data_IF_942397657531
#
_entry.id   IF_942397657531
#
_cell.length_a   1.000
_cell.length_b   1.000
_cell.length_c   1.000
_cell.angle_alpha   90.00
_cell.angle_beta   90.00
_cell.angle_gamma   90.00
#
_symmetry.space_group_name_H-M   'P 1'
#
loop_
_entity.id
_entity.type
_entity.pdbx_description
1 polymer ?
#
# COMPACT_ATOMS: atom_id res chain seq x y z
N UNK A 1 36.32 17.11 47.43
CA UNK A 1 36.93 16.51 46.15
C UNK A 1 36.63 15.02 45.97
N UNK A 2 35.86 14.98 44.77
CA UNK A 2 35.60 13.50 44.40
C UNK A 2 35.85 13.30 43.09
N UNK A 3 36.58 12.00 42.73
CA UNK A 3 37.25 11.89 41.39
C UNK A 3 35.97 11.29 40.39
N UNK A 4 35.72 12.24 39.05
CA UNK A 4 35.16 10.99 38.13
C UNK A 4 35.94 9.80 37.71
N UNK A 5 35.17 9.19 37.00
CA UNK A 5 36.28 8.18 36.22
C UNK A 5 34.99 8.42 34.94
N UNK A 6 35.94 8.83 33.64
CA UNK A 6 35.33 8.62 32.07
C UNK A 6 34.59 7.14 31.98
N UNK A 7 33.64 6.88 31.30
CA UNK A 7 33.15 5.82 30.60
C UNK A 7 32.95 6.11 29.33
N UNK A 8 34.26 5.21 28.66
CA UNK A 8 33.97 5.58 27.17
C UNK A 8 33.15 4.39 26.54
N UNK A 9 31.78 5.20 25.85
CA UNK A 9 30.75 4.17 25.31
C UNK A 9 32.11 3.60 23.80
N UNK A 10 32.61 2.33 23.71
CA UNK A 10 32.55 2.06 22.26
C UNK A 10 31.08 1.28 21.53
N UNK A 11 31.23 2.20 20.43
CA UNK A 11 29.94 1.82 19.20
C UNK A 11 30.93 0.33 18.64
N UNK A 12 30.20 -0.56 18.98
CA UNK A 12 29.69 -1.75 18.21
C UNK A 12 29.40 -1.30 16.71
N UNK A 13 30.59 -0.80 15.80
CA UNK A 13 30.57 -1.39 14.48
C UNK A 13 29.66 -2.69 13.96
N UNK A 14 28.16 -3.09 14.03
CA UNK A 14 27.63 -3.97 13.43
C UNK A 14 27.76 -3.96 11.92
N UNK A 15 28.50 -4.39 10.77
CA UNK A 15 28.56 -4.66 9.25
C UNK A 15 26.83 -5.38 9.37
N UNK A 16 26.56 -4.41 8.83
CA UNK A 16 25.04 -4.86 7.25
C UNK A 16 25.32 -5.66 6.39
N UNK A 17 24.41 -7.25 6.63
CA UNK A 17 24.80 -7.31 4.98
C UNK A 17 24.79 -7.16 3.91
N UNK A 18 25.11 -6.46 2.54
CA UNK A 18 24.76 -6.09 1.26
C UNK A 18 23.76 -7.08 0.85
N UNK A 19 22.75 -6.45 1.24
CA UNK A 19 21.71 -6.47 0.05
C UNK A 19 21.29 -6.48 -1.24
N UNK A 20 21.50 -7.18 -1.98
CA UNK A 20 22.12 -7.41 -3.42
C UNK A 20 20.35 -7.40 -4.19
N UNK A 21 19.33 -6.56 -4.34
CA UNK A 21 18.11 -6.59 -4.80
C UNK A 21 18.14 -7.04 -6.08
N UNK A 22 17.94 -7.89 -6.25
CA UNK A 22 17.54 -8.33 -7.56
C UNK A 22 16.29 -7.74 -8.02
N UNK A 23 15.57 -6.75 -7.98
CA UNK A 23 14.17 -6.78 -8.36
C UNK A 23 14.50 -6.99 -10.38
N UNK A 24 13.65 -8.21 -10.89
CA UNK A 24 13.50 -8.87 -11.96
C UNK A 24 12.65 -7.65 -12.46
N UNK A 25 13.16 -5.98 -13.08
CA UNK A 25 12.84 -5.84 -14.12
C UNK A 25 12.97 -6.36 -15.08
N UNK A 26 11.69 -6.45 -15.82
CA UNK A 26 11.68 -7.13 -17.59
C UNK A 26 12.50 -6.30 -18.42
N UNK A 27 13.90 -6.56 -18.24
CA UNK A 27 14.31 -5.77 -19.58
C UNK A 27 13.77 -5.85 -20.90
N UNK A 28 12.96 -6.13 -21.03
CA UNK A 28 11.90 -6.24 -22.76
C UNK A 28 11.42 -4.96 -23.01
N UNK A 29 11.62 -4.18 -22.49
CA UNK A 29 10.68 -2.51 -22.52
C UNK A 29 12.66 -1.89 -23.09
N UNK A 30 12.61 -1.20 -23.92
CA UNK A 30 13.72 -0.21 -24.68
C UNK A 30 13.37 1.26 -23.73
N UNK A 31 13.03 1.23 -22.68
CA UNK A 31 12.80 2.50 -22.10
C UNK A 31 13.92 2.19 -21.04
N UNK A 32 14.71 3.74 -20.75
CA UNK A 32 15.28 4.28 -19.64
C UNK A 32 15.09 3.70 -18.20
N UNK A 33 15.66 3.76 -17.40
CA UNK A 33 15.61 3.56 -16.38
C UNK A 33 14.46 4.70 -15.54
N UNK A 34 13.78 4.34 -14.62
CA UNK A 34 13.41 5.53 -14.07
C UNK A 34 14.37 6.74 -13.49
N UNK A 35 14.39 7.38 -13.58
CA UNK A 35 15.27 8.63 -13.27
C UNK A 35 15.50 9.02 -11.78
N UNK A 36 15.19 8.02 -10.70
CA UNK A 36 15.30 7.86 -9.36
C UNK A 36 16.15 6.70 -8.99
N UNK A 37 17.02 7.33 -7.84
CA UNK A 37 17.67 6.31 -6.87
C UNK A 37 16.50 6.19 -5.69
N UNK A 38 17.26 4.61 -4.83
CA UNK A 38 16.37 5.03 -3.73
C UNK A 38 17.85 4.91 -2.35
N UNK A 39 18.08 6.01 -1.48
CA UNK A 39 19.03 5.62 -0.40
C UNK A 39 18.87 5.62 0.85
N UNK A 40 19.82 6.01 1.63
CA UNK A 40 19.25 5.66 2.68
C UNK A 40 20.19 7.80 3.71
N UNK A 41 19.07 8.44 4.77
CA UNK A 41 19.51 9.63 4.95
C UNK A 41 19.33 9.32 6.52
N UNK A 42 20.45 10.26 6.70
CA UNK A 42 20.43 10.76 8.47
C UNK A 42 18.91 10.08 8.96
N UNK A 43 17.63 11.47 8.32
CA UNK A 43 16.93 11.53 9.46
C UNK A 43 15.35 11.26 9.32
N UNK A 44 15.05 10.27 8.13
CA UNK A 44 13.98 9.55 7.47
C UNK A 44 14.33 8.49 7.34
N UNK A 45 15.44 7.63 7.24
CA UNK A 45 15.87 6.50 6.36
C UNK A 45 15.71 6.59 5.30
N UNK A 46 15.36 5.99 4.66
CA UNK A 46 15.29 5.21 3.08
C UNK A 46 14.48 6.25 2.49
N UNK A 47 14.82 7.07 1.58
CA UNK A 47 13.71 8.22 0.20
C UNK A 47 14.24 8.01 -0.75
N UNK A 48 13.52 8.62 -1.58
CA UNK A 48 14.05 8.73 -3.22
C UNK A 48 14.36 10.14 -3.75
N UNK A 49 15.67 10.34 -4.47
CA UNK A 49 16.43 10.63 -4.74
C UNK A 49 16.12 10.67 -6.50
N UNK A 50 15.88 12.46 -7.37
CA UNK A 50 16.39 12.19 -8.64
C UNK A 50 17.34 12.36 -9.14
N UNK A 51 17.97 11.25 -10.11
CA UNK A 51 19.00 11.26 -10.54
C UNK A 51 19.84 11.65 -11.79
N UNK A 52 18.44 12.80 -12.01
CA UNK A 52 19.07 13.37 -13.44
C UNK A 52 17.59 15.06 -12.75
N UNK A 53 17.80 16.12 -13.66
CA UNK A 53 16.79 17.28 -13.66
C UNK A 53 14.97 15.97 -14.21
N UNK A 54 14.51 16.46 -13.93
CA UNK A 54 12.78 16.36 -13.77
C UNK A 54 11.80 16.96 -14.16
N UNK A 55 11.59 17.36 -15.26
CA UNK A 55 10.32 18.92 -15.30
C UNK A 55 9.11 18.57 -15.43
N UNK A 56 8.38 19.81 -15.22
CA UNK A 56 6.66 19.83 -14.46
C UNK A 56 6.04 18.95 -15.06
N UNK A 57 5.50 18.23 -14.31
CA UNK A 57 4.04 17.03 -15.44
C UNK A 57 4.78 16.05 -15.86
N UNK A 58 6.44 15.87 -16.26
CA UNK A 58 7.09 14.27 -16.38
C UNK A 58 6.32 13.14 -15.59
N UNK A 59 6.32 12.32 -16.47
CA UNK A 59 6.37 10.61 -16.03
C UNK A 59 7.72 10.48 -14.62
N UNK A 60 7.76 10.12 -13.89
CA UNK A 60 8.77 9.57 -13.09
C UNK A 60 8.96 8.27 -13.35
N UNK A 61 8.01 7.60 -13.01
CA UNK A 61 7.71 5.81 -13.11
C UNK A 61 6.29 5.24 -13.08
N UNK A 62 5.95 4.04 -13.53
CA UNK A 62 5.04 3.63 -13.00
C UNK A 62 5.25 2.38 -12.07
N UNK A 63 3.98 1.96 -11.01
CA UNK A 63 4.28 0.90 -10.37
C UNK A 63 2.79 0.07 -10.52
N UNK A 64 3.10 -1.16 -10.71
CA UNK A 64 1.97 -2.11 -10.13
C UNK A 64 1.45 -2.58 -8.91
N UNK A 65 0.56 -2.85 -8.64
CA UNK A 65 0.52 -3.00 -6.64
C UNK A 65 1.29 -4.49 -6.65
N UNK A 66 1.43 -4.68 -5.61
CA UNK A 66 2.03 -5.66 -5.27
C UNK A 66 1.04 -6.54 -4.61
N UNK A 67 0.13 -5.98 -3.77
CA UNK A 67 -1.51 -6.64 -3.85
C UNK A 67 -2.42 -5.45 -3.56
N UNK A 68 -3.34 -6.03 -4.30
CA UNK A 68 -4.52 -5.06 -3.74
C UNK A 68 -5.74 -5.44 -4.05
N UNK A 69 -6.85 -4.85 -3.66
CA UNK A 69 -8.34 -5.76 -3.39
C UNK A 69 -9.58 -4.70 -3.12
N UNK A 70 -10.48 -4.32 -4.32
CA UNK A 70 -11.52 -3.97 -4.00
C UNK A 70 -12.10 -3.53 -2.30
N UNK A 71 -13.37 -2.77 -2.59
CA UNK A 71 -13.66 -2.18 -1.55
C UNK A 71 -15.08 -2.66 -1.19
N UNK A 72 -15.25 -2.95 -0.03
CA UNK A 72 -16.74 -3.74 0.06
C UNK A 72 -17.85 -3.08 -0.98
N UNK A 73 -17.67 -1.93 -1.46
CA UNK A 73 -18.78 -0.95 -2.32
C UNK A 73 -18.34 -1.57 -3.50
N UNK A 74 -17.18 -1.49 -3.93
CA UNK A 74 -17.05 -1.64 -5.18
C UNK A 74 -17.04 -3.25 -5.83
N UNK A 75 -17.15 -4.30 -4.59
CA UNK A 75 -16.07 -5.84 -5.09
C UNK A 75 -16.67 -6.37 -6.43
N UNK A 76 -18.12 -5.35 -6.71
CA UNK A 76 -18.77 -6.01 -8.03
C UNK A 76 -19.10 -4.83 -8.90
N UNK A 77 -18.22 -3.56 -8.72
CA UNK A 77 -18.43 -2.84 -9.52
C UNK A 77 -16.67 -2.72 -10.41
N UNK A 78 -16.00 -3.23 -9.85
CA UNK A 78 -14.06 -2.95 -10.27
C UNK A 78 -13.64 -4.40 -10.69
N UNK A 79 -13.03 -4.55 -11.39
CA UNK A 79 -12.11 -5.72 -11.65
C UNK A 79 -11.36 -6.02 -10.42
N UNK A 80 -11.63 -7.41 -9.93
CA UNK A 80 -11.11 -7.80 -8.97
C UNK A 80 -9.59 -8.01 -9.11
N UNK A 81 -8.86 -8.17 -10.21
CA UNK A 81 -7.39 -8.25 -10.02
C UNK A 81 -6.75 -6.63 -10.38
N UNK A 82 -7.27 -5.65 -11.48
CA UNK A 82 -6.28 -4.82 -11.11
C UNK A 82 -7.44 -3.65 -10.28
N UNK A 83 -8.81 -3.92 -9.71
CA UNK A 83 -9.80 -2.84 -9.49
C UNK A 83 -10.07 -1.82 -10.85
N UNK A 84 -9.68 -1.91 -11.88
CA UNK A 84 -10.21 -1.19 -13.02
C UNK A 84 -11.76 -0.92 -12.95
N UNK A 85 -12.79 0.25 -12.85
CA UNK A 85 -14.13 0.33 -12.95
C UNK A 85 -14.64 -0.60 -14.35
N UNK A 86 -15.75 -1.19 -14.19
CA UNK A 86 -16.69 -1.69 -14.74
C UNK A 86 -17.83 -1.39 -15.53
N UNK A 87 -18.30 -1.29 -16.77
CA UNK A 87 -19.37 -0.72 -16.93
C UNK A 87 -21.05 -0.72 -16.29
N UNK A 88 -20.03 -2.37 -16.35
CA UNK A 88 -22.04 -3.23 -16.08
C UNK A 88 -21.27 -3.75 -14.92
N UNK A 89 -22.08 -3.53 -13.43
CA UNK A 89 -22.06 -4.77 -12.38
C UNK A 89 -22.28 -6.02 -12.60
N UNK A 90 -21.32 -7.30 -13.31
CA UNK A 90 -21.87 -8.68 -13.16
C UNK A 90 -22.36 -8.85 -12.09
N UNK A 91 -23.90 -9.98 -12.48
CA UNK A 91 -24.68 -10.09 -11.74
C UNK A 91 -24.12 -11.34 -11.16
N UNK A 92 -23.39 -12.31 -11.81
CA UNK A 92 -23.15 -13.21 -10.96
C UNK A 92 -21.07 -13.76 -10.91
N UNK A 93 -20.85 -13.89 -9.57
CA UNK A 93 -19.65 -14.18 -9.49
C UNK A 93 -18.20 -13.73 -9.22
N UNK A 94 -17.11 -13.36 -9.41
CA UNK A 94 -16.06 -12.41 -9.27
C UNK A 94 -15.45 -11.81 -10.39
N UNK A 95 -16.02 -10.30 -10.53
CA UNK A 95 -15.78 -9.75 -11.87
C UNK A 95 -14.42 -9.49 -12.56
N UNK A 96 -14.12 -9.62 -13.70
CA UNK A 96 -13.06 -9.38 -14.71
C UNK A 96 -13.30 -8.58 -15.85
N UNK A 97 -12.12 -7.42 -16.12
CA UNK A 97 -12.67 -6.79 -17.15
C UNK A 97 -11.55 -7.33 -18.06
N UNK A 98 -10.91 -8.24 -18.22
CA UNK A 98 -10.24 -8.92 -19.32
C UNK A 98 -9.98 -10.50 -18.88
N UNK A 99 -9.88 -11.02 -20.23
CA UNK A 99 -9.29 -12.64 -20.07
C UNK A 99 -7.82 -12.67 -19.16
N UNK A 100 -7.09 -11.69 -19.50
CA UNK A 100 -5.65 -11.15 -19.11
C UNK A 100 -5.76 -10.95 -17.40
N UNK A 101 -7.11 -10.21 -17.11
CA UNK A 101 -6.88 -9.98 -15.72
C UNK A 101 -7.63 -10.98 -15.31
N UNK A 102 -8.11 -11.91 -15.45
CA UNK A 102 -8.54 -13.62 -14.93
C UNK A 102 -7.67 -14.43 -15.01
N UNK A 103 -6.43 -14.82 -15.97
CA UNK A 103 -5.69 -15.23 -16.26
C UNK A 103 -3.92 -15.12 -15.31
N UNK A 104 -3.95 -13.60 -15.03
CA UNK A 104 -3.00 -13.02 -14.21
C UNK A 104 -3.61 -13.62 -12.90
N UNK A 105 -4.66 -13.65 -12.22
CA UNK A 105 -5.45 -13.95 -10.85
C UNK A 105 -5.32 -14.96 -11.01
N UNK A 106 -5.49 -15.90 -11.66
CA UNK A 106 -5.94 -17.52 -11.37
C UNK A 106 -5.38 -17.91 -10.22
N UNK A 107 -3.87 -18.11 -10.11
CA UNK A 107 -2.49 -18.42 -8.93
C UNK A 107 -3.80 -18.43 -7.39
N UNK A 108 -3.85 -17.03 -7.45
CA UNK A 108 -4.36 -16.64 -5.88
C UNK A 108 -5.71 -16.69 -5.76
N UNK A 109 -6.63 -16.38 -7.25
CA UNK A 109 -7.60 -16.91 -6.68
C UNK A 109 -8.60 -17.91 -7.08
N UNK A 110 -7.64 -19.04 -7.37
CA UNK A 110 -8.14 -20.29 -7.05
C UNK A 110 -8.05 -20.32 -5.28
N UNK A 111 -7.13 -20.60 -5.09
CA UNK A 111 -7.04 -20.88 -3.63
C UNK A 111 -8.09 -19.85 -2.81
N UNK A 112 -8.05 -18.38 -2.71
CA UNK A 112 -8.78 -17.96 -2.33
C UNK A 112 -10.41 -18.21 -2.54
N UNK A 113 -10.52 -19.06 -3.86
CA UNK A 113 -12.38 -19.49 -3.93
C UNK A 113 -12.44 -21.18 -2.93
N UNK A 114 -11.70 -21.43 -2.74
CA UNK A 114 -11.46 -22.57 -1.92
C UNK A 114 -12.13 -22.56 -0.54
N UNK A 115 -11.59 -21.49 0.36
CA UNK A 115 -12.14 -21.00 1.48
C UNK A 115 -13.49 -20.31 1.45
N UNK A 116 -14.14 -21.27 3.23
CA UNK A 116 -15.61 -20.39 3.37
C UNK A 116 -14.73 -18.84 4.09
N UNK A 117 -15.44 -17.96 3.84
CA UNK A 117 -14.66 -16.43 4.25
C UNK A 117 -15.95 -15.93 5.08
N UNK A 118 -16.88 -16.38 5.08
CA UNK A 118 -18.17 -15.56 6.01
C UNK A 118 -17.39 -15.26 7.43
N UNK A 119 -17.34 -15.86 7.96
CA UNK A 119 -16.84 -15.84 9.46
C UNK A 119 -16.26 -14.43 9.62
N UNK A 120 -14.71 -14.21 8.58
CA UNK A 120 -13.46 -13.42 8.60
C UNK A 120 -14.01 -12.45 7.97
N UNK A 121 -15.02 -12.35 6.64
CA UNK A 121 -15.83 -11.07 6.01
C UNK A 121 -16.41 -10.87 7.55
N UNK A 122 -17.59 -11.17 8.24
CA UNK A 122 -18.27 -10.81 9.23
C UNK A 122 -17.68 -9.81 10.13
N UNK A 123 -16.50 -10.62 10.48
CA UNK A 123 -15.48 -9.78 11.40
C UNK A 123 -15.13 -8.48 10.96
N UNK A 124 -14.48 -8.18 10.06
CA UNK A 124 -14.09 -7.32 9.41
C UNK A 124 -14.73 -6.28 8.69
N UNK A 125 -15.79 -6.48 8.53
CA UNK A 125 -16.76 -5.71 7.83
C UNK A 125 -17.51 -5.03 8.90
N UNK A 126 -18.17 -5.63 10.08
CA UNK A 126 -18.36 -5.20 11.23
C UNK A 126 -17.78 -4.25 11.74
N UNK A 127 -16.48 -4.21 11.72
CA UNK A 127 -15.53 -3.59 12.07
C UNK A 127 -14.85 -2.38 11.06
N UNK A 128 -15.27 -2.22 10.12
CA UNK A 128 -14.90 -1.28 8.97
C UNK A 128 -12.75 -1.73 8.70
N UNK A 129 -12.81 -3.17 9.08
CA UNK A 129 -11.62 -3.57 8.79
C UNK A 129 -11.01 -3.71 7.45
N UNK A 130 -10.32 -3.19 6.60
CA UNK A 130 -10.20 -2.78 5.28
C UNK A 130 -8.40 -3.55 4.72
N UNK A 131 -7.55 -3.70 5.77
CA UNK A 131 -6.08 -4.07 5.79
C UNK A 131 -6.13 -5.52 5.80
N UNK A 132 -6.94 -6.40 6.43
CA UNK A 132 -6.77 -8.03 6.45
C UNK A 132 -6.99 -8.81 5.19
N UNK A 133 -8.14 -7.79 4.56
CA UNK A 133 -8.40 -8.03 3.15
C UNK A 133 -7.42 -8.45 1.95
N UNK A 134 -6.40 -7.20 2.22
CA UNK A 134 -4.53 -7.49 1.47
C UNK A 134 -4.33 -8.29 1.90
N UNK A 135 -3.78 -8.73 3.25
CA UNK A 135 -3.25 -9.91 3.94
C UNK A 135 -3.66 -11.09 3.67
N UNK A 136 -4.85 -11.20 3.84
CA UNK A 136 -5.95 -12.89 3.23
C UNK A 136 -5.02 -12.82 1.68
N UNK A 137 -5.51 -11.88 0.41
CA UNK A 137 -5.25 -12.02 -0.39
C UNK A 137 -3.69 -12.29 -0.93
N UNK A 138 -2.70 -11.32 0.01
CA UNK A 138 -1.13 -12.13 -0.20
C UNK A 138 -1.22 -13.66 0.14
N UNK A 139 -1.71 -13.97 1.44
CA UNK A 139 -1.46 -15.31 1.69
C UNK A 139 -1.72 -16.16 0.72
N UNK A 140 -3.04 -15.67 -0.60
CA UNK A 140 -3.64 -16.73 -1.27
C UNK A 140 -2.02 -16.67 -2.12
N UNK A 141 -2.03 -15.67 -2.44
CA UNK A 141 -0.65 -15.50 -3.42
C UNK A 141 0.69 -16.24 -3.29
N UNK A 142 1.08 -16.07 -2.10
CA UNK A 142 1.79 -17.25 -1.54
C UNK A 142 1.71 -18.76 -1.60
N UNK A 143 0.54 -18.84 -1.22
CA UNK A 143 -0.15 -20.56 -1.09
C UNK A 143 0.22 -20.64 -2.72
N UNK A 144 0.22 -19.87 -3.64
CA UNK A 144 -0.20 -20.54 -5.22
C UNK A 144 1.72 -20.13 -5.79
N UNK A 145 2.48 -19.50 -4.98
CA UNK A 145 3.55 -18.80 -5.49
C UNK A 145 3.49 -17.95 -6.48
N UNK A 146 2.67 -16.97 -6.58
CA UNK A 146 2.48 -15.66 -7.43
C UNK A 146 3.53 -14.92 -6.05
N UNK A 147 3.38 -14.73 -5.33
CA UNK A 147 4.50 -14.27 -4.36
C UNK A 147 5.18 -14.80 -3.44
N UNK A 148 6.03 -14.04 -2.54
CA UNK A 148 7.53 -15.19 -1.63
C UNK A 148 6.69 -14.25 -0.38
N UNK A 149 6.67 -15.07 0.75
CA UNK A 149 6.86 -14.80 2.11
C UNK A 149 7.03 -13.59 2.63
N UNK A 150 8.05 -13.06 2.17
CA UNK A 150 8.93 -11.75 2.48
C UNK A 150 8.98 -10.66 2.19
N UNK A 151 7.90 -10.83 0.86
CA UNK A 151 7.88 -9.86 -0.41
C UNK A 151 7.45 -8.20 0.26
N UNK A 152 7.07 -8.31 1.20
CA UNK A 152 6.97 -6.59 1.72
C UNK A 152 7.50 -6.59 3.07
N UNK A 153 8.94 -7.05 3.38
CA UNK A 153 9.90 -7.25 4.56
C UNK A 153 10.83 -5.45 4.60
N UNK A 154 10.94 -5.48 3.31
CA UNK A 154 11.48 -4.25 2.85
C UNK A 154 10.58 -3.08 3.23
N UNK A 155 8.96 -2.71 3.37
CA UNK A 155 8.22 -2.06 3.64
C UNK A 155 8.81 -1.31 5.50
N UNK A 156 8.41 0.17 5.69
CA UNK A 156 8.15 0.06 7.23
C UNK A 156 7.30 -0.63 7.77
N UNK A 157 7.30 -0.90 8.98
CA UNK A 157 5.97 -1.65 9.80
C UNK A 157 5.49 -0.07 10.75
N UNK A 158 4.38 -0.82 11.17
CA UNK A 158 3.83 0.58 11.79
C UNK A 158 4.37 0.32 13.50
N UNK A 159 3.82 1.04 14.59
CA UNK A 159 4.55 0.87 15.49
C UNK A 159 2.67 0.73 16.39
N UNK A 160 3.15 -0.52 16.54
CA UNK A 160 1.63 -1.29 17.66
C UNK A 160 1.58 -1.05 18.78
N UNK A 161 0.44 -0.54 19.38
CA UNK A 161 0.10 -0.55 20.66
C UNK A 161 -0.20 -2.52 21.45
N UNK A 162 -0.79 -3.06 22.19
CA UNK A 162 -0.61 -4.52 22.60
C UNK A 162 -2.00 -4.49 22.51
N UNK A 163 -2.53 -3.39 22.59
CA UNK A 163 -4.56 -3.18 22.22
C UNK A 163 -4.30 -3.59 20.61
N UNK A 164 -3.61 -3.18 20.10
CA UNK A 164 -3.45 -3.40 18.49
C UNK A 164 -3.45 -4.64 18.32
N UNK A 165 -2.48 -5.44 19.17
CA UNK A 165 -1.77 -6.73 18.60
C UNK A 165 -2.96 -7.64 18.75
N UNK A 166 -3.53 -7.54 20.33
CA UNK A 166 -4.84 -8.58 20.31
C UNK A 166 -5.94 -8.50 19.80
N UNK A 167 -6.25 -7.10 18.74
CA UNK A 167 -6.95 -7.39 17.95
C UNK A 167 -6.84 -8.40 16.80
N UNK A 168 -5.28 -7.78 16.17
CA UNK A 168 -4.43 -8.88 15.01
C UNK A 168 -4.85 -10.21 15.52
N UNK A 169 -4.66 -10.30 16.49
CA UNK A 169 -4.13 -12.09 17.04
C UNK A 169 -5.86 -12.62 16.57
N UNK A 170 -7.22 -11.81 16.67
CA UNK A 170 -8.24 -12.55 16.59
C UNK A 170 -8.73 -12.51 15.44
N UNK A 171 -7.87 -11.64 14.25
CA UNK A 171 -7.69 -11.55 13.33
C UNK A 171 -7.16 -12.75 12.18
N UNK A 172 -6.15 -13.12 12.92
CA UNK A 172 -5.18 -14.29 12.28
C UNK A 172 -5.70 -15.42 12.77
N UNK A 173 -6.41 -15.77 13.58
CA UNK A 173 -7.22 -16.81 14.00
C UNK A 173 -8.31 -17.40 13.02
N UNK A 174 -9.48 -16.11 12.71
CA UNK A 174 -10.24 -16.18 11.67
C UNK A 174 -9.69 -16.83 10.22
N UNK A 175 -8.59 -16.07 10.14
CA UNK A 175 -7.89 -16.02 8.80
C UNK A 175 -7.40 -17.75 8.58
N UNK A 176 -6.51 -17.87 9.49
CA UNK A 176 -6.12 -19.42 9.63
C UNK A 176 -7.20 -20.66 9.77
N UNK A 177 -7.91 -20.03 10.08
CA UNK A 177 -9.19 -21.24 10.20
C UNK A 177 -9.76 -21.79 9.23
N UNK A 178 -9.67 -20.77 8.70
CA UNK A 178 -10.70 -20.65 6.95
C UNK A 178 -9.69 -21.60 6.02
N UNK A 179 -8.46 -21.31 6.05
CA UNK A 179 -7.41 -21.95 5.51
C UNK A 179 -7.03 -23.93 5.98
N UNK A 180 -7.10 -23.89 7.27
CA UNK A 180 -7.29 -24.96 7.77
C UNK A 180 -8.85 -26.03 7.35
N UNK A 181 -10.02 -25.18 7.37
CA UNK A 181 -11.49 -25.73 6.84
C UNK A 181 -11.19 -26.03 5.85
N UNK A 182 -10.63 -25.44 4.95
CA UNK A 182 -11.04 -25.42 3.36
C UNK A 182 -9.34 -26.60 3.03
N UNK A 183 -9.21 -27.45 4.06
CA UNK A 183 -7.90 -28.42 3.68
C UNK A 183 -6.97 -28.30 3.16
N UNK A 184 -6.57 -27.06 3.28
CA UNK A 184 -5.22 -26.45 2.82
C UNK A 184 -4.18 -26.86 3.47
N UNK A 185 -2.92 -27.94 2.87
CA UNK A 185 -2.32 -28.48 3.77
C UNK A 185 -0.90 -27.86 4.43
N UNK A 186 -0.66 -28.59 5.82
CA UNK A 186 0.12 -27.31 6.26
C UNK A 186 1.19 -27.01 6.21
N UNK A 187 2.11 -27.76 5.39
CA UNK A 187 2.95 -27.44 4.38
C UNK A 187 2.77 -25.73 3.86
N UNK A 188 1.82 -25.49 3.13
CA UNK A 188 1.94 -24.46 2.33
C UNK A 188 1.17 -23.10 2.99
N UNK A 189 0.67 -23.33 3.98
CA UNK A 189 0.76 -22.55 5.31
C UNK A 189 0.98 -22.32 6.78
N UNK A 190 2.35 -23.00 6.34
CA UNK A 190 3.44 -22.85 7.61
C UNK A 190 4.20 -21.79 7.44
N UNK A 191 4.54 -20.72 7.03
CA UNK A 191 4.85 -19.33 6.77
C UNK A 191 3.52 -18.68 7.90
N UNK A 192 2.20 -18.73 7.83
CA UNK A 192 1.48 -18.23 8.29
C UNK A 192 0.89 -18.45 9.63
N UNK A 193 2.44 -17.84 10.78
CA UNK A 193 2.25 -17.79 11.82
C UNK A 193 1.80 -16.58 12.17
N UNK A 194 1.10 -16.60 13.42
CA UNK A 194 0.97 -15.32 14.11
C UNK A 194 1.61 -14.21 14.01
N UNK A 195 2.50 -14.51 14.64
CA UNK A 195 3.83 -13.11 14.09
C UNK A 195 4.27 -12.35 12.61
N UNK A 196 3.95 -13.59 11.52
CA UNK A 196 3.75 -13.10 10.16
C UNK A 196 2.90 -12.16 9.90
N UNK A 197 1.64 -12.43 10.50
CA UNK A 197 0.05 -11.87 10.80
C UNK A 197 0.79 -10.58 10.43
N UNK A 198 0.86 -10.51 11.94
CA UNK A 198 0.96 -8.92 12.85
C UNK A 198 2.01 -7.80 12.25
N UNK A 199 2.99 -9.09 11.58
CA UNK A 199 4.40 -7.86 11.27
C UNK A 199 3.84 -7.61 9.58
N UNK A 200 2.95 -8.32 8.95
CA UNK A 200 2.25 -7.92 7.40
C UNK A 200 1.26 -6.73 7.42
N UNK A 201 0.38 -7.00 8.45
CA UNK A 201 -0.39 -5.95 8.56
C UNK A 201 0.01 -4.84 9.21
N UNK A 202 1.42 -4.84 10.19
CA UNK A 202 1.92 -3.27 10.64
C UNK A 202 2.63 -2.96 9.12
N UNK A 203 3.24 -3.46 8.62
CA UNK A 203 3.46 -3.18 7.45
C UNK A 203 2.55 -2.37 6.08
N UNK A 204 1.29 -3.42 5.55
CA UNK A 204 0.32 -2.64 5.40
C UNK A 204 -0.33 -1.82 5.85
N UNK A 205 -0.53 -1.24 7.05
CA UNK A 205 -1.28 0.19 7.63
C UNK A 205 -0.63 0.87 7.23
N UNK A 206 0.70 1.23 7.26
CA UNK A 206 1.50 2.53 6.61
C UNK A 206 1.88 2.42 5.41
N UNK A 207 1.92 1.68 4.47
CA UNK A 207 1.79 2.12 3.21
C UNK A 207 0.80 1.61 1.95
N UNK A 208 0.12 1.01 2.61
CA UNK A 208 -1.04 0.63 1.81
C UNK A 208 -1.94 2.14 1.16
N UNK A 209 -2.14 2.38 0.00
CA UNK A 209 -2.65 3.21 -0.87
C UNK A 209 -4.13 3.19 -0.97
N UNK A 210 -4.77 4.30 -0.74
CA UNK A 210 -6.74 4.24 -1.38
C UNK A 210 -6.07 4.44 -2.69
N UNK A 211 -6.82 3.83 -3.81
CA UNK A 211 -7.42 3.60 -4.70
C UNK A 211 -8.65 4.34 -5.31
N UNK A 212 -8.49 5.94 -5.91
CA UNK A 212 -9.67 6.14 -6.59
C UNK A 212 -9.17 6.85 -7.87
N UNK A 213 -9.90 6.04 -8.89
CA UNK A 213 -9.77 6.16 -10.35
C UNK A 213 -10.20 7.82 -10.68
N UNK A 214 -9.28 8.26 -11.37
CA UNK A 214 -9.38 9.40 -11.94
C UNK A 214 -10.76 9.78 -12.86
N UNK A 215 -10.86 8.86 -13.67
CA UNK A 215 -11.91 8.65 -15.03
C UNK A 215 -13.42 7.40 -14.52
N UNK A 216 -13.95 7.68 -13.16
CA UNK A 216 -14.84 7.46 -12.90
C UNK A 216 -16.20 8.42 -13.59
N UNK A 217 -17.23 7.65 -13.75
CA UNK A 217 -18.38 8.14 -14.80
C UNK A 217 -19.41 9.09 -14.07
N UNK A 218 -19.01 10.44 -12.88
CA UNK A 218 -19.41 11.26 -12.55
C UNK A 218 -19.67 12.15 -13.80
N UNK A 219 -21.05 12.09 -14.04
CA UNK A 219 -21.67 13.56 -15.02
C UNK A 219 -21.33 14.54 -14.68
N UNK A 220 -20.91 14.93 -12.88
CA UNK A 220 -20.72 16.18 -12.42
C UNK A 220 -19.50 16.04 -11.48
N UNK A 221 -18.58 16.82 -11.68
CA UNK A 221 -17.62 17.15 -10.65
C UNK A 221 -17.61 17.33 -9.65
N UNK A 222 -18.52 17.73 -9.37
CA UNK A 222 -18.43 18.14 -7.79
C UNK A 222 -19.45 17.06 -7.15
N UNK A 223 -19.74 15.88 -7.63
CA UNK A 223 -20.36 14.79 -6.63
C UNK A 223 -19.17 13.60 -6.68
N UNK A 224 -18.08 13.77 -7.60
CA UNK A 224 -16.65 12.90 -7.67
C UNK A 224 -16.04 14.16 -5.89
N UNK A 225 -15.98 14.88 -6.06
CA UNK A 225 -15.20 15.58 -5.22
C UNK A 225 -16.34 15.71 -3.60
N UNK A 226 -17.34 15.37 -3.76
CA UNK A 226 -18.15 15.31 -2.49
C UNK A 226 -18.15 13.63 -1.84
N UNK A 227 -17.97 12.64 -2.93
CA UNK A 227 -17.73 11.15 -2.99
C UNK A 227 -16.14 11.02 -2.50
N UNK A 228 -15.28 11.54 -2.99
CA UNK A 228 -13.77 11.38 -2.00
C UNK A 228 -14.05 11.94 -0.69
N UNK A 229 -14.73 13.04 -0.40
CA UNK A 229 -14.40 13.85 0.58
C UNK A 229 -15.23 13.07 1.98
N UNK A 230 -16.51 12.38 1.35
CA UNK A 230 -17.41 11.34 2.27
C UNK A 230 -16.74 10.00 2.10
N UNK A 231 -15.42 9.62 1.68
CA UNK A 231 -14.51 8.67 1.91
C UNK A 231 -15.11 7.01 1.02
N UNK A 232 -16.36 7.28 0.27
CA UNK A 232 -16.93 6.18 -0.06
C UNK A 232 -16.41 5.86 -1.77
N UNK A 233 -16.06 6.67 -2.57
CA UNK A 233 -15.58 7.05 -3.87
C UNK A 233 -14.25 5.84 -4.48
N UNK A 234 -13.83 5.29 -3.11
CA UNK A 234 -12.84 4.66 -3.33
C UNK A 234 -12.48 2.79 -3.86
N UNK A 235 -12.13 3.03 -4.86
CA UNK A 235 -12.72 0.86 -5.58
C UNK A 235 -11.78 0.06 -5.10
N UNK A 236 -10.60 0.62 -4.09
CA UNK A 236 -10.20 -0.32 -2.92
C UNK A 236 -8.97 -0.22 -2.48
N UNK A 237 -7.83 -0.84 -2.26
CA UNK A 237 -6.74 -0.38 -1.77
C UNK A 237 -5.77 -1.60 -2.19
N UNK A 238 -4.40 -0.55 -2.17
CA UNK A 238 -3.65 -1.35 -2.79
C UNK A 238 -1.94 -1.37 -1.67
N UNK A 239 -1.04 -1.79 -2.17
CA UNK A 239 0.41 -1.91 -1.67
C UNK A 239 1.05 -1.52 -2.80
N UNK A 240 2.34 -0.79 -3.38
CA UNK A 240 3.40 -0.75 -3.82
C UNK A 240 4.78 -0.55 -3.13
N UNK A 241 5.96 -1.62 -3.23
CA UNK A 241 7.07 -1.34 -3.30
C UNK A 241 7.36 0.03 -3.11
N UNK A 242 7.82 0.47 -4.37
CA UNK A 242 8.67 1.80 -5.12
C UNK A 242 7.57 2.93 -4.56
N UNK A 243 6.43 3.34 -4.41
CA UNK A 243 5.95 4.27 -4.11
C UNK A 243 5.61 4.61 -2.82
N UNK A 244 5.64 3.21 -1.93
CA UNK A 244 6.20 3.73 -0.79
C UNK A 244 7.42 3.88 -0.04
N UNK A 245 8.22 4.10 -0.95
CA UNK A 245 9.98 4.65 -0.32
C UNK A 245 10.00 6.34 -0.49
N UNK A 246 9.07 6.84 -1.17
CA UNK A 246 8.52 8.38 -0.97
C UNK A 246 7.92 8.81 0.21
N UNK A 247 8.98 9.79 1.05
CA UNK A 247 8.77 10.46 2.18
C UNK A 247 7.42 11.72 2.40
N UNK A 248 7.05 11.89 3.19
CA UNK A 248 6.01 13.22 3.29
C UNK A 248 6.82 14.39 3.02
N UNK A 249 5.72 14.77 2.28
CA UNK A 249 5.95 16.23 2.72
C UNK A 249 4.33 17.12 2.33
N UNK A 250 4.66 18.60 3.03
CA UNK A 250 3.48 19.12 3.46
C UNK A 250 3.76 19.95 2.36
N UNK A 251 4.54 20.51 1.06
CA UNK A 251 4.86 20.64 -0.10
C UNK A 251 5.62 19.85 -0.74
N UNK A 252 4.32 19.04 -1.39
CA UNK A 252 5.13 17.83 -2.86
C UNK A 252 5.82 18.06 -3.73
N UNK A 253 6.74 17.56 -4.38
CA UNK A 253 7.12 17.92 -5.60
C UNK A 253 7.15 16.79 -6.67
N UNK A 254 6.56 15.49 -6.27
CA UNK A 254 5.67 14.80 -6.86
C UNK A 254 4.45 14.09 -6.89
N UNK A 255 3.26 13.47 -7.52
CA UNK A 255 1.84 12.93 -6.96
C UNK A 255 2.40 11.78 -7.62
N UNK A 256 1.07 10.74 -7.12
CA UNK A 256 0.75 9.64 -7.40
C UNK A 256 -0.65 9.61 -8.27
N UNK A 257 -1.10 9.10 -9.05
CA UNK A 257 -2.35 9.26 -9.93
C UNK A 257 -2.25 7.32 -10.38
N UNK A 258 -4.07 7.14 -10.51
CA UNK A 258 -4.33 6.01 -11.02
C UNK A 258 -5.37 6.59 -12.06
N UNK A 259 -5.64 6.34 -13.10
CA UNK A 259 -6.61 6.64 -14.13
C UNK A 259 -7.29 5.71 -14.38
N UNK A 260 -7.33 4.46 -15.01
CA UNK A 260 -8.00 3.62 -15.19
C UNK A 260 -7.81 2.40 -14.50
N UNK A 261 -6.96 1.99 -13.87
CA UNK A 261 -6.88 0.19 -13.15
C UNK A 261 -6.02 1.62 -11.57
N UNK A 262 -5.47 -0.16 -11.10
CA UNK A 262 -4.56 0.12 -10.03
C UNK A 262 -3.32 0.27 -10.10
N UNK A 263 -2.66 -0.06 -11.38
CA UNK A 263 -2.02 0.44 -11.79
C UNK A 263 -1.21 2.29 -12.10
N UNK A 264 0.15 2.47 -10.56
CA UNK A 264 -0.06 3.89 -10.08
C UNK A 264 1.13 4.47 -11.35
N UNK A 265 0.49 5.55 -11.67
CA UNK A 265 1.74 6.86 -12.49
C UNK A 265 2.04 7.61 -11.25
N UNK A 266 3.71 7.88 -11.23
CA UNK A 266 4.40 8.79 -10.70
C UNK A 266 4.53 10.88 -11.32
N UNK A 267 3.79 11.45 -11.02
CA UNK A 267 4.64 12.64 -12.12
C UNK A 267 5.26 13.30 -11.14
N UNK A 268 5.95 14.89 -11.50
CA UNK A 268 6.77 15.58 -11.09
C UNK A 268 5.32 16.70 -11.19
N UNK A 269 5.25 17.37 -9.88
CA UNK A 269 4.50 18.37 -9.91
C UNK A 269 5.48 19.49 -9.89
N UNK A 270 6.37 19.97 -9.66
CA UNK A 270 6.93 21.21 -10.42
C UNK A 270 8.71 20.38 -10.74
N UNK A 271 10.01 21.38 -11.66
CA UNK A 271 10.79 20.80 -11.89
C UNK A 271 11.55 20.28 -10.50
N UNK A 272 12.36 19.30 -10.54
CA UNK A 272 13.03 19.03 -9.68
C UNK A 272 14.12 18.07 -9.94
N UNK A 273 14.98 19.32 -9.24
CA UNK A 273 16.30 18.99 -9.50
C UNK A 273 17.53 17.91 -9.57
N UNK A 274 18.84 17.53 -10.36
CA UNK A 274 19.36 16.12 -9.56
C UNK A 274 19.57 16.30 -8.17
N UNK A 275 19.32 15.32 -7.36
CA UNK A 275 19.81 14.95 -5.95
C UNK A 275 18.76 15.72 -5.04
N UNK A 276 17.77 16.28 -5.70
CA UNK A 276 16.66 16.57 -4.84
C UNK A 276 15.48 15.21 -4.58
N UNK A 277 15.50 15.18 -2.99
CA UNK A 277 14.32 14.56 -2.10
C UNK A 277 13.30 14.30 -3.22
N UNK A 278 12.73 13.43 -3.74
CA UNK A 278 11.66 13.66 -4.28
C UNK A 278 10.13 13.05 -2.94
N UNK A 279 9.33 13.71 -2.80
CA UNK A 279 8.08 13.86 -2.08
C UNK A 279 7.08 13.65 -2.29
N UNK A 280 5.72 13.37 -2.02
CA UNK A 280 4.86 13.05 -1.81
C UNK A 280 3.64 13.57 -1.00
N UNK A 281 2.64 14.31 -0.58
CA UNK A 281 1.92 14.38 0.49
C UNK A 281 1.14 12.85 0.89
N UNK A 282 1.23 13.01 2.37
CA UNK A 282 0.16 11.64 2.36
C UNK A 282 -1.12 12.26 2.94
N UNK A 283 -1.21 13.51 2.80
CA UNK A 283 -2.35 13.78 3.93
C UNK A 283 -3.16 15.34 3.02
N UNK A 284 -3.80 15.56 2.99
CA UNK A 284 -5.32 16.48 2.72
C UNK A 284 -4.37 17.81 2.87
N UNK A 285 -4.50 19.21 1.67
CA UNK A 285 -3.76 20.12 2.18
C UNK A 285 -4.56 21.34 2.41
N UNK A 286 -6.19 20.69 2.73
CA UNK A 286 -6.45 21.51 3.22
C UNK A 286 -6.94 21.81 4.89
N UNK A 287 -5.73 21.47 5.26
CA UNK A 287 -5.72 21.16 7.07
C UNK A 287 -4.26 21.95 7.03
N UNK A 288 -4.95 23.17 7.98
CA UNK A 288 -4.05 24.14 8.47
C UNK A 288 -2.57 23.36 9.00
N UNK A 289 -1.27 24.12 8.63
CA UNK A 289 -0.07 23.31 9.00
C UNK A 289 0.19 22.71 10.39
N UNK A 290 -0.64 23.23 11.43
CA UNK A 290 -0.69 22.89 12.88
C UNK A 290 -1.30 21.56 13.34
N UNK A 291 -2.50 21.53 12.49
CA UNK A 291 -3.51 19.82 11.90
C UNK A 291 -2.52 19.04 11.62
N UNK A 292 -1.51 19.64 10.34
CA UNK A 292 -1.31 18.37 9.82
C UNK A 292 -0.16 17.70 10.55
N UNK A 293 0.67 18.40 11.13
CA UNK A 293 1.45 18.32 12.41
C UNK A 293 0.99 17.28 13.22
N UNK A 294 0.16 17.15 13.79
CA UNK A 294 -0.72 17.07 14.86
C UNK A 294 -1.28 15.14 14.21
N UNK A 295 -1.93 15.49 12.90
CA UNK A 295 -2.03 13.98 12.53
C UNK A 295 -0.90 12.98 12.41
N UNK A 296 0.18 13.70 11.71
CA UNK A 296 1.43 12.53 11.72
C UNK A 296 1.96 12.29 12.81
N UNK A 297 2.07 12.85 13.89
CA UNK A 297 2.06 12.85 15.54
C UNK A 297 1.32 12.01 15.77
N UNK A 298 -0.28 11.95 15.57
CA UNK A 298 -1.32 10.69 15.82
C UNK A 298 -1.34 9.20 15.11
N UNK A 299 -0.59 9.50 13.75
CA UNK A 299 -0.39 8.07 13.00
C UNK A 299 0.87 7.74 13.81
N UNK A 300 1.49 8.12 14.31
CA UNK A 300 2.67 7.86 15.05
C UNK A 300 2.58 7.49 16.82
N UNK A 301 1.60 8.03 17.25
CA UNK A 301 1.23 8.18 18.80
C UNK A 301 -0.45 7.07 18.72
N UNK A 302 -0.05 6.28 19.35
CA UNK A 302 -1.03 5.59 20.76
C UNK A 302 -2.34 6.02 20.57
N UNK A 303 -3.04 6.42 19.54
CA UNK A 303 -4.68 6.20 20.00
C UNK A 303 -5.36 5.51 18.55
N UNK A 304 -6.32 5.07 18.80
CA UNK A 304 -6.64 4.29 17.53
C UNK A 304 -8.19 5.07 16.48
N UNK A 305 -7.42 5.78 15.65
CA UNK A 305 -8.47 6.10 14.93
C UNK A 305 -7.76 5.67 13.41
N UNK A 306 -8.19 4.65 12.89
CA UNK A 306 -8.81 4.23 11.37
C UNK A 306 -8.31 5.64 10.08
N UNK A 307 -6.90 5.70 10.23
CA UNK A 307 -6.73 6.49 8.99
C UNK A 307 -5.70 6.21 7.66
N UNK A 308 -6.32 5.45 6.90
CA UNK A 308 -4.84 5.02 5.57
C UNK A 308 -4.71 6.83 5.04
N UNK A 309 -3.35 6.67 4.54
CA UNK A 309 -3.13 7.65 3.78
C UNK A 309 -3.79 8.03 2.86
N UNK A 310 -5.28 9.35 2.85
CA UNK A 310 -5.76 9.49 1.74
C UNK A 310 -5.13 10.35 1.32
N UNK A 311 -4.89 10.45 0.02
CA UNK A 311 -4.63 11.04 -1.54
C UNK A 311 -5.45 11.29 -2.28
N UNK A 312 -6.10 12.60 -2.42
CA UNK A 312 -6.79 13.14 -3.60
C UNK A 312 -6.05 13.75 -4.32
N UNK A 313 -6.05 12.67 -5.43
CA UNK A 313 -6.16 13.57 -6.83
C UNK A 313 -6.47 14.25 -7.30
N UNK A 314 -6.03 15.67 -7.49
CA UNK A 314 -6.81 16.33 -8.39
C UNK A 314 -8.32 17.00 -8.18
N UNK A 315 -7.84 17.99 -7.45
CA UNK A 315 -9.01 19.26 -7.88
C UNK A 315 -8.41 20.14 -8.49
N UNK A 316 -8.95 19.99 -9.81
CA UNK A 316 -8.27 21.38 -10.66
C UNK A 316 -8.05 22.81 -10.01
N UNK A 317 -6.96 23.32 -10.29
CA UNK A 317 -6.52 24.57 -10.17
C UNK A 317 -6.47 24.64 -11.82
N UNK A 318 -7.46 24.53 -12.81
CA UNK A 318 -7.95 25.17 -13.95
C UNK A 318 -8.22 27.09 -13.89
N UNK A 319 -6.93 27.73 -13.56
CA UNK A 319 -6.91 29.08 -14.55
C UNK A 319 -6.69 28.28 -15.67
#
# INVERSE_FOLDING_TARGET
>A
MAVTPLLSRRFFKKQFPLFSFYSSFSTTTSSPPPPIRVALTESVGRAVFATRPIASGDLIHTATPTVCHPSSSSARAACYSCLAALPHSQSQGIPFCSQRCHQRSKGYYDVEMKANWVAFNDYCWTRGLKYPFLVKRLVCMVISGDARSDTLDILQPANLTPEMVLKMEEEFLLLRNAFTKALIADEHIAFLTKQWYINILARIRINAFRIELAGGLYEDLLASAVASVEAEAAVGNAVYLLPSFYNHDCDPNAHIIWIDNADAKLKALRDIVEDAFTRYTWIFLLRHKSEKKTLMALSTSTKPSWWPRVFISSMALII
#
